data_IF_328564559747
#
_entry.id   IF_328564559747
#
_cell.length_a   1.000
_cell.length_b   1.000
_cell.length_c   1.000
_cell.angle_alpha   90.00
_cell.angle_beta   90.00
_cell.angle_gamma   90.00
#
_symmetry.space_group_name_H-M   'P 1'
#
loop_
_entity.id
_entity.type
_entity.pdbx_description
1 polymer ?
#
# COMPACT_ATOMS: atom_id res chain seq x y z
N UNK A 1 -3.67 -4.81 10.11
CA UNK A 1 -3.11 -3.93 9.12
C UNK A 1 -2.27 -2.96 9.68
N UNK A 2 -1.00 -2.57 9.65
CA UNK A 2 0.16 -1.72 9.51
C UNK A 2 1.11 -1.46 8.45
N UNK A 3 1.45 -0.42 7.72
CA UNK A 3 2.25 -0.25 7.35
C UNK A 3 3.48 0.11 7.92
N UNK A 4 4.30 -0.08 7.98
CA UNK A 4 6.00 0.36 8.41
C UNK A 4 5.79 2.00 9.05
N UNK A 5 5.37 2.56 8.01
CA UNK A 5 5.78 4.22 8.34
C UNK A 5 4.60 4.67 9.43
N UNK A 6 3.35 3.80 10.07
CA UNK A 6 2.41 3.75 10.88
C UNK A 6 3.11 2.48 12.24
N UNK A 7 3.82 2.28 11.93
CA UNK A 7 4.85 1.52 13.37
C UNK A 7 4.01 0.15 13.25
N UNK A 8 3.52 -0.13 12.14
CA UNK A 8 3.49 -1.85 12.08
C UNK A 8 2.03 -2.31 12.26
N UNK A 9 0.92 -1.63 13.31
CA UNK A 9 -0.50 -1.69 13.91
C UNK A 9 -1.30 -0.41 13.59
N UNK A 10 -1.96 -0.46 12.48
CA UNK A 10 -3.05 1.09 12.10
C UNK A 10 -4.27 0.49 12.56
N UNK A 11 -4.54 -0.61 12.22
CA UNK A 11 -6.02 -1.07 12.37
C UNK A 11 -5.91 -2.92 12.72
N UNK A 12 -6.83 -3.14 13.05
CA UNK A 12 -7.35 -5.14 13.46
C UNK A 12 -8.87 -5.23 13.57
N UNK A 13 -8.84 -6.21 13.01
CA UNK A 13 -10.16 -6.79 12.86
C UNK A 13 -10.18 -8.28 13.36
N UNK A 14 -11.09 -8.40 14.37
CA UNK A 14 -11.92 -9.74 15.09
C UNK A 14 -12.37 -10.49 14.66
N UNK A 15 -11.78 -11.92 13.45
CA UNK A 15 -12.24 -12.61 12.72
C UNK A 15 -13.42 -13.42 13.89
N UNK A 16 -14.29 -13.94 13.52
CA UNK A 16 -15.48 -14.41 13.72
C UNK A 16 -15.58 -15.51 12.63
N UNK A 17 -15.80 -16.81 12.69
CA UNK A 17 -15.80 -17.89 11.92
C UNK A 17 -16.98 -17.94 11.19
N UNK A 18 -18.08 -17.68 12.16
CA UNK A 18 -19.78 -17.92 11.61
C UNK A 18 -20.12 -16.86 10.96
N UNK A 19 -19.79 -15.36 11.77
CA UNK A 19 -20.05 -14.30 11.22
C UNK A 19 -19.34 -14.07 9.51
N UNK A 20 -18.41 -13.78 9.80
CA UNK A 20 -17.26 -13.85 8.33
C UNK A 20 -17.25 -14.63 7.21
N UNK A 21 -18.35 -16.04 7.06
CA UNK A 21 -17.95 -17.24 6.83
C UNK A 21 -18.45 -16.30 5.01
N UNK A 22 -18.88 -15.86 4.88
CA UNK A 22 -20.06 -15.52 3.40
C UNK A 22 -19.28 -14.28 2.99
N UNK A 23 -18.45 -13.63 3.74
CA UNK A 23 -17.73 -12.49 2.98
C UNK A 23 -16.13 -13.23 2.33
N UNK A 24 -16.91 -12.09 1.23
CA UNK A 24 -16.12 -12.14 0.07
C UNK A 24 -14.53 -11.83 0.40
N UNK A 25 -14.37 -10.70 1.16
CA UNK A 25 -12.97 -10.10 1.91
C UNK A 25 -12.80 -9.51 3.10
N UNK A 26 -12.07 -10.25 4.42
CA UNK A 26 -11.99 -9.71 5.46
C UNK A 26 -11.47 -8.13 5.38
N UNK A 27 -12.34 -7.19 6.36
CA UNK A 27 -12.09 -6.29 6.60
C UNK A 27 -10.43 -6.00 7.38
N UNK A 28 -10.01 -5.12 7.15
CA UNK A 28 -8.47 -4.52 8.05
C UNK A 28 -9.10 -3.88 9.42
N UNK A 29 -10.59 -3.87 9.33
CA UNK A 29 -11.12 -3.86 10.93
C UNK A 29 -11.16 -2.49 11.25
N UNK A 30 -11.41 -1.95 12.58
CA UNK A 30 -10.71 -0.48 13.09
C UNK A 30 -9.80 -0.18 13.65
N UNK A 31 -9.70 1.37 13.79
CA UNK A 31 -7.93 1.90 14.18
C UNK A 31 -7.85 1.08 15.34
N UNK A 32 -6.65 1.05 15.90
CA UNK A 32 -5.83 0.97 17.11
C UNK A 32 -6.02 1.96 17.50
N UNK A 33 -5.76 1.96 19.62
CA UNK A 33 -5.82 2.88 19.94
C UNK A 33 -4.62 4.10 19.94
N UNK A 34 -5.41 5.44 19.74
CA UNK A 34 -3.88 6.38 18.90
C UNK A 34 -3.68 6.57 17.57
N UNK A 35 -4.70 5.39 17.07
CA UNK A 35 -4.30 6.09 15.17
C UNK A 35 -6.02 6.26 14.74
N UNK A 36 -5.69 6.87 13.99
CA UNK A 36 -6.86 7.04 13.31
C UNK A 36 -6.57 7.04 12.05
N UNK A 37 -7.49 6.53 11.27
CA UNK A 37 -7.82 5.99 9.72
C UNK A 37 -8.89 6.92 9.11
N UNK A 38 -8.27 7.15 7.82
CA UNK A 38 -9.20 8.18 6.65
C UNK A 38 -9.35 7.62 5.57
N UNK A 39 -10.74 7.77 4.84
CA UNK A 39 -10.68 7.27 3.43
C UNK A 39 -11.03 8.71 2.95
N UNK A 40 -10.30 9.05 1.96
CA UNK A 40 -10.31 10.49 1.52
C UNK A 40 -10.49 10.33 0.15
N UNK A 41 -10.81 11.40 -0.39
CA UNK A 41 -10.62 11.79 -2.02
C UNK A 41 -9.41 12.25 -2.44
N UNK A 42 -9.07 12.45 -3.68
CA UNK A 42 -8.13 13.31 -4.07
C UNK A 42 -7.87 15.27 -3.48
N UNK A 43 -9.18 15.32 -3.25
CA UNK A 43 -8.95 16.57 -2.30
C UNK A 43 -8.52 16.64 -1.21
N UNK A 44 -8.78 15.63 -0.65
CA UNK A 44 -8.31 15.05 0.91
C UNK A 44 -10.06 15.04 2.10
N UNK A 45 -11.17 15.48 0.89
CA UNK A 45 -12.29 15.73 2.08
C UNK A 45 -12.79 13.80 1.86
N UNK A 46 -13.43 13.43 3.17
CA UNK A 46 -14.04 11.90 3.68
C UNK A 46 -14.71 11.51 2.64
N UNK A 47 -14.81 10.59 2.30
CA UNK A 47 -15.33 9.75 1.65
C UNK A 47 -16.57 9.24 2.88
N UNK A 48 -17.73 9.44 2.54
CA UNK A 48 -19.43 8.50 2.84
C UNK A 48 -18.91 7.04 3.11
N UNK A 49 -19.62 6.14 4.03
CA UNK A 49 -19.54 5.00 4.35
C UNK A 49 -19.62 4.59 2.53
N UNK A 50 -19.67 3.34 2.26
CA UNK A 50 -19.52 2.67 1.50
C UNK A 50 -18.70 2.79 -0.20
N UNK A 51 -17.91 4.04 0.13
CA UNK A 51 -17.15 4.75 -0.70
C UNK A 51 -16.38 4.29 -1.12
N UNK A 52 -15.44 4.19 -1.93
CA UNK A 52 -13.88 4.01 -2.37
C UNK A 52 -13.18 5.47 -2.25
N UNK A 53 -12.30 5.70 -1.40
CA UNK A 53 -11.34 6.51 -1.26
C UNK A 53 -9.57 5.50 -1.20
N UNK A 54 -8.56 6.97 -0.89
CA UNK A 54 -7.52 5.93 -0.51
C UNK A 54 -7.44 6.26 0.84
N UNK A 55 -7.06 5.45 1.45
CA UNK A 55 -6.39 5.09 2.64
C UNK A 55 -5.06 6.41 3.60
N UNK A 56 -5.34 7.11 4.52
CA UNK A 56 -4.42 7.45 5.28
C UNK A 56 -4.72 7.34 6.58
N UNK A 57 -3.15 7.10 7.27
CA UNK A 57 -3.42 7.08 8.63
C UNK A 57 -2.88 8.31 9.50
N UNK A 58 -3.16 8.41 10.31
CA UNK A 58 -3.16 9.64 11.71
C UNK A 58 -2.56 9.28 13.01
N UNK A 59 -2.08 9.74 14.05
CA UNK A 59 -1.85 9.73 14.83
C UNK A 59 -0.40 9.31 15.81
N UNK A 60 -0.12 8.82 16.54
CA UNK A 60 1.11 8.65 17.64
C UNK A 60 2.00 7.53 16.41
N UNK A 61 1.21 6.73 15.68
CA UNK A 61 1.99 5.56 15.16
C UNK A 61 2.82 6.05 14.22
N UNK A 62 2.15 7.46 13.20
CA UNK A 62 3.00 7.81 12.28
C UNK A 62 4.92 7.88 12.61
N UNK A 63 5.39 7.59 11.73
CA UNK A 63 6.72 7.64 11.31
C UNK A 63 6.90 9.36 11.39
N UNK A 64 8.41 9.60 11.72
CA UNK A 64 8.72 11.24 11.15
C UNK A 64 9.12 11.35 9.71
N UNK A 65 9.32 9.92 9.03
CA UNK A 65 9.75 9.87 7.77
C UNK A 65 10.62 8.97 6.98
N UNK A 66 10.91 8.88 6.55
CA UNK A 66 11.96 8.70 5.36
C UNK A 66 13.46 9.36 5.64
N UNK A 67 14.35 8.35 5.95
CA UNK A 67 15.85 8.81 6.21
C UNK A 67 16.51 9.15 4.97
N UNK A 68 17.16 10.26 4.61
CA UNK A 68 18.08 10.61 3.59
C UNK A 68 16.95 10.92 2.66
N UNK A 69 15.76 10.94 2.88
CA UNK A 69 14.49 11.37 1.93
C UNK A 69 13.69 12.33 2.01
N UNK A 70 13.94 13.33 2.35
CA UNK A 70 13.03 14.40 1.94
C UNK A 70 12.02 14.59 1.32
N UNK A 71 12.42 14.42 -0.10
CA UNK A 71 10.86 14.33 -1.00
C UNK A 71 10.13 13.60 -1.26
N UNK A 72 10.31 11.94 -0.58
CA UNK A 72 9.47 11.36 -0.73
C UNK A 72 8.88 11.05 0.75
N UNK A 73 9.72 11.94 1.75
CA UNK A 73 8.82 12.24 3.03
C UNK A 73 7.39 13.35 3.04
N UNK A 74 7.46 14.74 2.46
CA UNK A 74 7.00 15.52 2.37
C UNK A 74 5.93 14.83 1.04
N UNK A 75 6.29 13.76 0.50
CA UNK A 75 5.04 13.66 -0.39
C UNK A 75 4.17 12.03 0.01
N UNK A 76 4.48 11.78 0.95
CA UNK A 76 4.05 10.32 1.72
C UNK A 76 3.21 10.99 3.56
N UNK A 77 4.15 12.09 3.94
CA UNK A 77 3.27 12.63 5.09
C UNK A 77 3.24 13.66 5.03
N UNK A 78 1.83 13.90 4.95
CA UNK A 78 1.00 15.21 4.67
C UNK A 78 0.88 15.80 6.13
N UNK A 79 0.34 17.14 6.02
CA UNK A 79 -0.12 17.78 7.27
C UNK A 79 -1.88 17.27 7.47
N UNK A 80 -2.18 16.63 8.79
CA UNK A 80 -3.52 16.50 9.14
C UNK A 80 -4.64 17.43 8.66
N UNK A 81 -5.17 17.84 7.87
CA UNK A 81 -6.23 18.49 7.69
C UNK A 81 -7.20 18.62 9.45
N UNK A 82 -7.78 17.56 9.55
CA UNK A 82 -8.49 17.66 10.48
C UNK A 82 -7.89 17.71 12.06
N UNK A 83 -6.68 17.61 12.43
CA UNK A 83 -5.84 17.98 13.80
C UNK A 83 -4.35 18.84 13.38
N UNK A 84 -4.53 20.41 13.53
CA UNK A 84 -3.43 20.78 12.69
C UNK A 84 -2.43 20.80 13.82
N UNK A 85 -1.06 20.68 13.18
CA UNK A 85 0.35 20.08 13.76
C UNK A 85 0.41 18.97 14.07
N UNK A 86 -0.43 18.06 13.71
CA UNK A 86 -0.11 16.58 13.32
C UNK A 86 -0.05 16.24 11.77
N UNK A 87 0.49 14.76 11.75
CA UNK A 87 0.71 14.51 10.26
C UNK A 87 -0.13 13.11 10.43
N UNK A 88 -0.19 12.78 9.02
CA UNK A 88 -0.90 11.51 8.64
C UNK A 88 0.10 11.05 7.38
N UNK A 89 0.21 9.59 7.09
CA UNK A 89 0.71 8.56 6.41
C UNK A 89 -0.39 8.79 4.99
N UNK A 90 0.27 8.83 4.08
CA UNK A 90 -0.77 8.43 2.94
C UNK A 90 -0.09 6.63 2.37
N UNK A 91 -1.08 6.07 2.57
CA UNK A 91 -0.54 4.56 2.02
C UNK A 91 -0.54 4.48 0.81
N UNK A 92 -1.69 4.77 -0.06
CA UNK A 92 -1.57 4.46 -1.47
C UNK A 92 -2.41 3.40 -1.40
N UNK A 93 -3.02 2.79 -0.33
CA UNK A 93 -4.29 1.84 -0.53
C UNK A 93 -5.51 1.88 -0.54
N UNK A 94 -6.59 1.69 -1.57
CA UNK A 94 -7.59 2.15 -1.24
C UNK A 94 -8.68 1.21 -0.68
N UNK A 95 -9.37 2.00 -0.17
CA UNK A 95 -10.56 1.67 1.21
C UNK A 95 -12.09 2.23 1.36
N UNK A 96 -12.49 1.19 1.82
CA UNK A 96 -13.93 1.91 2.40
C UNK A 96 -14.17 1.70 3.57
N UNK A 97 -14.74 2.48 4.32
CA UNK A 97 -15.49 2.36 5.38
C UNK A 97 -17.07 1.66 5.10
N UNK A 98 -17.05 0.25 5.96
CA UNK A 98 -18.44 -0.26 6.17
C UNK A 98 -19.37 0.39 7.27
N UNK A 99 -20.67 -0.13 6.91
CA UNK A 99 -21.88 0.02 7.76
C UNK A 99 -21.49 0.03 9.46
N UNK A 100 -20.86 -1.04 9.29
CA UNK A 100 -20.80 -1.68 10.82
C UNK A 100 -19.05 -0.73 11.47
N UNK A 101 -18.91 0.31 10.80
CA UNK A 101 -17.58 0.74 11.60
C UNK A 101 -16.21 0.11 11.09
N UNK A 102 -15.95 -1.08 10.74
CA UNK A 102 -14.97 -1.41 9.86
C UNK A 102 -14.13 -1.01 8.55
N UNK A 103 -12.99 -0.73 7.99
CA UNK A 103 -12.22 -0.29 7.02
C UNK A 103 -11.92 -2.06 6.00
N UNK A 104 -12.63 -2.05 5.09
CA UNK A 104 -12.50 -2.49 3.60
C UNK A 104 -11.67 -2.54 2.74
N UNK A 105 -10.35 -3.07 2.62
CA UNK A 105 -8.91 -2.85 1.80
C UNK A 105 -9.48 -3.17 0.88
N UNK A 106 -9.45 -2.52 -0.47
CA UNK A 106 -9.95 -3.21 -1.55
C UNK A 106 -8.88 -3.11 -2.83
N UNK A 107 -7.44 -2.43 -2.53
CA UNK A 107 -6.24 -2.35 -3.16
C UNK A 107 -5.63 -1.64 -3.40
N UNK A 108 -4.61 -1.33 -4.16
CA UNK A 108 -3.92 -0.65 -4.10
C UNK A 108 -3.78 0.50 -5.32
N UNK A 109 -3.73 1.88 -5.20
CA UNK A 109 -3.46 3.22 -6.21
C UNK A 109 -1.84 3.00 -7.05
N UNK A 110 -0.94 2.09 -6.79
CA UNK A 110 0.15 2.04 -7.09
C UNK A 110 0.34 0.47 -7.86
N UNK A 111 1.39 0.09 -8.24
CA UNK A 111 1.71 -1.31 -8.72
C UNK A 111 3.00 -1.97 -7.51
N UNK A 112 2.39 -1.46 -6.34
CA UNK A 112 3.18 -2.05 -5.33
C UNK A 112 2.39 -3.67 -4.90
N UNK A 113 3.06 -4.45 -4.56
CA UNK A 113 2.47 -6.04 -4.18
C UNK A 113 3.10 -6.28 -3.58
N UNK A 114 2.36 -7.43 -2.54
CA UNK A 114 3.28 -8.61 -1.39
C UNK A 114 3.04 -9.59 -1.99
N UNK A 115 4.10 -9.98 -1.57
CA UNK A 115 4.50 -11.45 -2.26
C UNK A 115 5.29 -11.99 -1.18
N UNK A 116 5.03 -13.52 -0.47
CA UNK A 116 5.49 -14.27 0.71
C UNK A 116 5.82 -13.17 1.43
N UNK A 117 5.38 -12.20 1.92
CA UNK A 117 5.11 -11.48 3.21
C UNK A 117 6.20 -9.81 2.79
N UNK A 118 6.99 -9.98 1.47
CA UNK A 118 7.66 -9.07 0.97
C UNK A 118 7.07 -7.89 0.38
N UNK A 119 7.48 -6.47 0.92
CA UNK A 119 6.36 -5.12 0.12
C UNK A 119 7.56 -4.86 -0.69
N UNK A 120 7.10 -5.10 -2.38
CA UNK A 120 7.94 -5.26 -4.14
C UNK A 120 7.51 -3.79 -4.83
N UNK A 121 7.96 -2.92 -4.97
CA UNK A 121 8.23 -2.12 -5.62
C UNK A 121 8.52 -2.34 -7.10
N UNK A 122 7.43 -2.71 -7.86
CA UNK A 122 7.74 -3.38 -9.48
C UNK A 122 9.06 -2.11 -9.94
N UNK A 123 8.86 -0.71 -9.90
CA UNK A 123 9.24 0.36 -10.51
C UNK A 123 11.16 0.24 -9.71
N UNK A 124 11.38 -0.27 -8.42
CA UNK A 124 12.48 -0.17 -8.43
C UNK A 124 13.52 -1.16 -8.64
N UNK A 125 12.81 -2.66 -9.32
CA UNK A 125 13.38 -3.38 -10.14
C UNK A 125 13.47 -2.92 -11.37
N UNK A 126 12.82 -2.71 -11.81
CA UNK A 126 12.79 -1.78 -13.43
C UNK A 126 13.87 -1.03 -13.58
N UNK A 127 13.68 0.31 -12.77
CA UNK A 127 14.87 0.95 -12.31
C UNK A 127 16.53 0.01 -12.19
N UNK A 128 16.65 -0.77 -11.53
CA UNK A 128 17.86 -1.57 -11.19
C UNK A 128 18.35 -2.58 -12.57
N UNK A 129 16.90 -2.95 -13.13
CA UNK A 129 17.03 -3.44 -14.53
C UNK A 129 17.60 -2.44 -15.49
N UNK A 130 17.32 -1.40 -15.53
CA UNK A 130 17.51 -0.32 -17.02
C UNK A 130 19.06 0.23 -16.43
N UNK A 131 19.80 -0.18 -15.46
CA UNK A 131 21.09 -0.05 -14.78
C UNK A 131 21.81 -0.96 -15.73
N UNK A 132 21.58 -1.97 -15.94
CA UNK A 132 22.35 -3.26 -16.24
C UNK A 132 22.56 -2.20 -17.81
N UNK A 133 23.65 -2.58 -18.46
CA UNK A 133 24.69 -2.55 -20.04
C UNK A 133 23.83 -2.92 -20.79
N UNK A 134 23.57 -2.65 -21.84
CA UNK A 134 22.31 -3.48 -22.87
C UNK A 134 21.03 -3.41 -22.70
N UNK A 135 20.43 -3.12 -21.66
CA UNK A 135 19.04 -3.21 -20.98
C UNK A 135 18.61 -1.71 -22.12
N UNK A 136 17.78 -1.68 -22.54
CA UNK A 136 16.76 -0.42 -22.91
C UNK A 136 15.73 -0.17 -22.59
N UNK A 137 14.78 -1.04 -22.25
CA UNK A 137 13.57 -1.10 -21.33
C UNK A 137 13.37 -2.12 -20.78
N UNK A 138 12.92 -2.23 -19.81
CA UNK A 138 12.47 -3.02 -18.36
C UNK A 138 10.63 -2.90 -17.96
N UNK A 139 10.19 -3.97 -17.59
CA UNK A 139 8.87 -3.67 -17.26
C UNK A 139 8.75 -4.75 -16.27
N UNK A 140 8.24 -5.01 -14.73
CA UNK A 140 7.85 -5.66 -13.73
C UNK A 140 6.52 -5.97 -13.72
N UNK A 141 6.04 -7.26 -13.93
CA UNK A 141 4.83 -7.34 -13.73
C UNK A 141 4.25 -8.88 -12.60
N UNK A 142 3.24 -8.69 -11.55
CA UNK A 142 3.12 -10.08 -10.99
C UNK A 142 2.01 -10.88 -12.13
N UNK A 143 2.51 -12.47 -11.80
CA UNK A 143 1.65 -13.31 -12.45
C UNK A 143 1.02 -14.00 -11.66
N UNK A 144 0.21 -14.35 -11.60
CA UNK A 144 -0.83 -15.26 -11.10
C UNK A 144 -1.59 -16.61 -11.30
N UNK A 145 -1.01 -17.11 -12.90
CA UNK A 145 -1.23 -18.31 -13.70
C UNK A 145 -0.98 -19.18 -13.06
N UNK A 146 -0.01 -19.78 -12.18
CA UNK A 146 0.85 -21.10 -11.51
C UNK A 146 0.17 -21.08 -10.32
N UNK A 147 -0.80 -20.14 -10.16
CA UNK A 147 -1.36 -20.05 -8.35
C UNK A 147 -0.89 -19.59 -7.52
N UNK A 148 0.15 -19.21 -7.44
CA UNK A 148 1.45 -18.36 -6.79
C UNK A 148 1.75 -17.01 -7.24
N UNK A 149 1.33 -15.96 -6.65
CA UNK A 149 2.18 -14.89 -7.40
C UNK A 149 3.37 -14.46 -7.26
N UNK A 150 3.94 -14.89 -8.65
CA UNK A 150 5.59 -14.62 -9.20
C UNK A 150 5.83 -13.25 -9.66
N UNK A 151 6.96 -12.86 -9.48
CA UNK A 151 7.59 -11.57 -9.75
C UNK A 151 7.68 -12.11 -11.64
N UNK A 152 7.34 -11.32 -12.82
CA UNK A 152 8.27 -11.51 -14.19
C UNK A 152 8.70 -9.98 -14.58
N UNK A 153 9.82 -10.44 -15.25
CA UNK A 153 10.16 -8.95 -15.54
C UNK A 153 10.15 -9.35 -17.04
N UNK A 154 10.39 -8.53 -17.49
CA UNK A 154 9.98 -8.06 -19.13
C UNK A 154 11.28 -7.36 -19.91
N UNK A 155 12.18 -7.61 -20.24
CA UNK A 155 13.76 -7.25 -20.35
C UNK A 155 13.46 -6.49 -22.05
N UNK A 156 14.06 -5.81 -22.67
CA UNK A 156 14.15 -5.32 -24.07
C UNK A 156 15.70 -4.78 -24.37
N UNK A 157 16.55 -5.18 -25.37
CA UNK A 157 17.89 -5.04 -25.23
C UNK A 157 19.08 -6.06 -25.09
N UNK A 158 18.82 -6.65 -24.20
CA UNK A 158 20.05 -7.95 -24.10
C UNK A 158 19.41 -9.26 -24.88
N UNK A 159 20.81 -9.41 -25.43
CA UNK A 159 20.83 -10.80 -26.28
C UNK A 159 20.25 -11.91 -25.07
N UNK A 160 19.44 -13.05 -26.07
CA UNK A 160 18.97 -14.18 -25.16
C UNK A 160 19.96 -15.05 -24.45
N UNK A 161 20.97 -14.69 -24.26
CA UNK A 161 22.34 -15.62 -23.53
C UNK A 161 23.02 -15.10 -22.63
N UNK A 162 22.41 -13.89 -22.25
CA UNK A 162 23.02 -13.27 -21.36
C UNK A 162 22.21 -12.80 -19.78
N UNK A 163 21.32 -13.36 -19.87
CA UNK A 163 20.68 -13.48 -19.11
C UNK A 163 20.19 -14.86 -18.22
N UNK A 164 21.55 -14.72 -17.23
CA UNK A 164 21.29 -16.07 -16.42
C UNK A 164 20.80 -15.81 -15.00
N UNK A 165 20.02 -16.50 -14.44
CA UNK A 165 19.55 -16.17 -13.00
C UNK A 165 20.86 -16.51 -12.39
#
# INVERSE_FOLDING_TARGET
YGPTEATVDAAFYVLDPERDRDRLRIPIGKPVPGARLYVLDPHLAVQPSGVAGELYIAGAGVARGYLNRPALTEERFLEDPFYPGERMYKTGDVARWLPDGNVEFLGRTDDQVKIRGYRIEPGEIEAALRSIEGVREAAVTVRTDSGEPELCAYVEGLQRNEVRA
#
